data_IF_468534329645
#
_entry.id   IF_468534329645
#
_cell.length_a   1.000
_cell.length_b   1.000
_cell.length_c   1.000
_cell.angle_alpha   90.00
_cell.angle_beta   90.00
_cell.angle_gamma   90.00
#
_symmetry.space_group_name_H-M   'P 1'
#
loop_
_entity.id
_entity.type
_entity.pdbx_description
1 polymer ?
#
# COMPACT_ATOMS: atom_id res chain seq x y z
N UNK A 1 22.69 44.54 -31.31
CA UNK A 1 22.63 42.94 -31.47
C UNK A 1 22.80 41.97 -30.20
N UNK A 2 23.15 42.73 -29.04
CA UNK A 2 23.23 41.75 -27.76
C UNK A 2 21.89 41.67 -27.26
N UNK A 3 21.19 42.51 -27.42
CA UNK A 3 19.72 42.40 -26.61
C UNK A 3 18.78 41.32 -26.96
N UNK A 4 19.08 40.70 -28.66
CA UNK A 4 18.42 39.95 -29.37
C UNK A 4 18.86 38.31 -28.56
N UNK A 5 19.82 38.01 -28.93
CA UNK A 5 20.43 37.19 -27.85
C UNK A 5 20.47 36.72 -26.56
N UNK A 6 20.07 37.66 -25.95
CA UNK A 6 20.05 37.52 -24.13
C UNK A 6 18.14 37.06 -24.24
N UNK A 7 17.31 37.63 -25.07
CA UNK A 7 16.07 37.54 -24.71
C UNK A 7 15.73 35.52 -25.29
N UNK A 8 16.67 35.24 -26.32
CA UNK A 8 16.43 33.82 -27.06
C UNK A 8 16.57 32.82 -25.56
N UNK A 9 18.02 33.62 -25.34
CA UNK A 9 18.62 32.53 -23.77
C UNK A 9 17.26 32.37 -23.04
N UNK A 10 16.74 33.37 -22.36
CA UNK A 10 15.64 33.27 -21.40
C UNK A 10 14.72 32.38 -21.74
N UNK A 11 14.31 32.95 -23.28
CA UNK A 11 13.00 31.64 -23.50
C UNK A 11 13.46 30.54 -23.61
N UNK A 12 14.38 30.31 -24.25
CA UNK A 12 15.00 28.89 -23.92
C UNK A 12 15.16 28.28 -22.73
N UNK A 13 15.56 28.84 -21.93
CA UNK A 13 15.46 28.08 -20.37
C UNK A 13 14.24 28.40 -19.85
N UNK A 14 13.00 29.01 -19.95
CA UNK A 14 11.56 29.04 -19.65
C UNK A 14 11.08 27.55 -20.18
N UNK A 15 11.05 28.05 -21.73
CA UNK A 15 10.67 26.33 -22.18
C UNK A 15 10.72 25.11 -21.73
N UNK A 16 12.60 25.00 -21.55
CA UNK A 16 12.68 23.93 -20.92
C UNK A 16 12.59 23.28 -19.16
N UNK A 17 12.32 24.88 -18.81
CA UNK A 17 12.14 24.70 -17.50
C UNK A 17 10.46 24.57 -17.56
N UNK A 18 9.55 24.59 -17.99
CA UNK A 18 8.28 24.21 -18.82
C UNK A 18 8.11 22.84 -18.50
N UNK A 19 8.93 22.26 -20.13
CA UNK A 19 8.87 20.67 -20.34
C UNK A 19 9.47 20.15 -19.19
N UNK A 20 10.21 20.68 -18.43
CA UNK A 20 10.60 19.27 -17.15
C UNK A 20 9.23 19.95 -15.94
N UNK A 21 8.64 20.85 -16.14
CA UNK A 21 7.40 20.45 -15.29
C UNK A 21 6.62 19.75 -15.45
N UNK A 22 6.12 19.55 -17.00
CA UNK A 22 5.39 18.98 -17.90
C UNK A 22 5.88 17.55 -17.71
N UNK A 23 7.14 16.89 -17.53
CA UNK A 23 7.57 15.71 -17.17
C UNK A 23 6.87 14.79 -16.12
N UNK A 24 6.08 15.84 -15.40
CA UNK A 24 5.55 15.51 -14.17
C UNK A 24 3.90 14.94 -14.50
N UNK A 25 3.99 14.33 -15.84
CA UNK A 25 2.75 13.73 -15.88
C UNK A 25 2.81 12.20 -14.94
N UNK A 26 2.22 11.83 -13.56
CA UNK A 26 2.47 10.81 -13.23
C UNK A 26 1.04 9.80 -14.31
N UNK A 27 1.55 8.91 -14.32
CA UNK A 27 0.43 8.47 -15.40
C UNK A 27 -0.63 7.76 -14.38
N UNK A 28 -1.59 8.25 -14.41
CA UNK A 28 -2.73 8.11 -13.67
C UNK A 28 -3.54 6.87 -14.59
N UNK A 29 -3.13 6.93 -15.85
CA UNK A 29 -4.09 5.91 -16.78
C UNK A 29 -2.64 4.25 -16.72
N UNK A 30 -3.60 3.97 -15.98
CA UNK A 30 -3.27 2.28 -15.78
C UNK A 30 -2.16 2.05 -14.78
N UNK A 31 -2.17 2.69 -13.45
CA UNK A 31 -2.07 2.49 -12.20
C UNK A 31 -2.54 0.65 -11.97
N UNK A 32 -1.80 -0.21 -11.71
CA UNK A 32 -2.57 -1.54 -10.70
C UNK A 32 -3.01 -1.39 -9.49
N UNK A 33 -4.41 -1.67 -9.15
CA UNK A 33 -5.41 -1.18 -8.30
C UNK A 33 -4.89 -2.94 -7.10
N UNK A 34 -5.10 -2.52 -5.96
CA UNK A 34 -5.02 -3.53 -5.00
C UNK A 34 -5.65 -3.89 -4.44
N UNK A 35 -6.23 -4.95 -3.93
CA UNK A 35 -7.42 -5.66 -2.78
C UNK A 35 -6.87 -6.23 -1.57
N UNK A 36 -7.07 -6.20 -0.80
CA UNK A 36 -6.63 -6.95 0.85
C UNK A 36 -7.51 -7.57 0.84
N UNK A 37 -7.71 -8.77 1.20
CA UNK A 37 -8.77 -9.76 1.81
C UNK A 37 -8.39 -10.97 2.90
N UNK A 38 -9.20 -9.94 3.78
CA UNK A 38 -8.95 -10.53 5.27
C UNK A 38 -9.58 -11.76 5.46
N UNK A 39 -9.12 -13.08 6.30
CA UNK A 39 -9.87 -14.26 6.87
C UNK A 39 -11.10 -13.84 7.04
N UNK A 40 -12.11 -13.04 8.06
CA UNK A 40 -13.12 -12.81 8.21
C UNK A 40 -14.13 -12.47 6.64
N UNK A 41 -13.19 -12.49 5.84
CA UNK A 41 -13.81 -11.92 4.27
C UNK A 41 -14.32 -10.47 3.97
N UNK A 42 -13.76 -10.00 5.20
CA UNK A 42 -13.15 -7.87 4.99
C UNK A 42 -12.27 -7.64 3.70
N UNK A 43 -12.77 -6.62 2.88
CA UNK A 43 -12.08 -6.87 1.73
C UNK A 43 -12.25 -4.87 1.53
N UNK A 44 -10.93 -4.81 1.17
CA UNK A 44 -10.24 -2.87 0.80
C UNK A 44 -9.81 -3.06 -0.39
N UNK A 45 -10.31 -1.68 -1.38
CA UNK A 45 -9.67 -1.64 -2.56
C UNK A 45 -9.68 -0.31 -2.66
N UNK A 46 -9.44 0.40 -3.47
CA UNK A 46 -9.00 1.87 -3.87
C UNK A 46 -10.09 2.38 -3.73
N UNK A 47 -11.23 1.94 -3.76
CA UNK A 47 -13.09 2.69 -3.32
C UNK A 47 -13.32 2.41 -1.79
N UNK A 48 -13.00 1.82 -1.09
CA UNK A 48 -13.17 1.76 0.02
C UNK A 48 -12.89 3.05 0.65
N UNK A 49 -14.54 3.39 1.06
CA UNK A 49 -14.28 4.76 2.05
C UNK A 49 -14.92 5.05 3.41
N UNK A 50 -14.46 3.72 4.38
CA UNK A 50 -14.83 3.23 5.51
C UNK A 50 -14.66 4.21 6.59
N UNK A 51 -15.24 5.32 7.42
CA UNK A 51 -14.76 5.74 8.63
C UNK A 51 -14.22 4.85 9.35
N UNK A 52 -14.71 3.20 9.88
CA UNK A 52 -14.59 2.62 10.87
C UNK A 52 -14.25 1.05 10.03
N UNK A 53 -13.35 0.63 10.71
CA UNK A 53 -12.34 -0.72 9.86
C UNK A 53 -12.31 -1.39 11.13
N UNK A 54 -12.57 -2.82 10.71
CA UNK A 54 -12.70 -4.28 11.33
C UNK A 54 -11.24 -4.19 12.12
N UNK A 55 -10.86 -4.32 13.18
CA UNK A 55 -9.37 -5.19 13.37
C UNK A 55 -9.57 -6.82 13.28
N UNK A 56 -9.12 -7.02 12.47
CA UNK A 56 -8.97 -8.73 11.71
C UNK A 56 -8.49 -9.54 13.23
N UNK A 57 -9.63 -10.84 13.47
CA UNK A 57 -9.58 -11.40 14.95
C UNK A 57 -9.91 -10.65 15.81
N UNK A 58 -10.85 -9.60 16.04
CA UNK A 58 -11.52 -9.27 16.78
C UNK A 58 -12.60 -8.72 16.73
N UNK A 59 -13.72 -8.18 17.63
CA UNK A 59 -14.84 -7.65 17.64
C UNK A 59 -14.53 -5.76 17.79
N UNK A 60 -13.38 -5.71 17.84
CA UNK A 60 -13.10 -4.06 17.58
C UNK A 60 -12.95 -3.48 16.62
N UNK A 61 -12.66 -2.32 16.28
CA UNK A 61 -12.43 -1.01 14.94
C UNK A 61 -11.76 -0.41 15.37
N UNK A 62 -10.90 0.20 14.04
CA UNK A 62 -10.30 1.47 13.94
C UNK A 62 -11.34 2.72 13.84
N UNK A 63 -11.20 3.62 13.80
CA UNK A 63 -12.15 4.73 13.49
C UNK A 63 -11.02 6.06 13.07
N UNK A 64 -10.94 6.44 12.18
CA UNK A 64 -9.60 7.87 12.02
C UNK A 64 -10.95 8.86 12.47
N UNK A 65 -10.22 9.56 13.02
CA UNK A 65 -10.58 11.17 13.30
C UNK A 65 -9.85 12.12 12.27
N UNK A 66 -10.44 13.35 12.16
CA UNK A 66 -9.38 14.66 11.81
C UNK A 66 -8.48 15.22 13.59
N UNK A 67 -7.46 15.41 13.21
CA UNK A 67 -6.56 16.35 13.90
C UNK A 67 -7.27 17.53 14.39
N UNK A 68 -7.18 18.10 15.86
CA UNK A 68 -7.70 19.17 15.90
C UNK A 68 -7.25 20.33 15.21
N UNK A 69 -5.96 20.39 14.81
CA UNK A 69 -5.26 20.93 13.82
C UNK A 69 -5.07 20.79 12.14
N UNK A 70 -5.79 20.08 12.25
CA UNK A 70 -6.12 19.08 10.28
C UNK A 70 -5.47 20.23 9.07
N UNK A 71 -6.22 21.34 9.85
CA UNK A 71 -6.15 22.75 9.04
C UNK A 71 -5.04 22.89 8.62
N UNK A 72 -3.96 22.43 9.14
CA UNK A 72 -2.32 22.86 9.31
C UNK A 72 -1.27 21.89 9.13
N UNK A 73 -1.64 20.51 9.43
CA UNK A 73 -1.13 19.16 9.67
C UNK A 73 -1.98 18.48 7.98
N UNK A 74 -2.96 18.18 8.07
CA UNK A 74 -3.24 17.09 7.23
C UNK A 74 -3.65 15.75 8.55
N UNK A 75 -3.26 16.10 9.43
CA UNK A 75 -2.76 14.32 10.03
C UNK A 75 -4.34 14.27 10.86
N UNK A 76 -4.49 12.71 10.92
CA UNK A 76 -5.78 12.30 11.77
C UNK A 76 -5.32 11.13 13.04
N UNK A 77 -5.94 11.75 13.69
CA UNK A 77 -6.15 10.54 15.05
C UNK A 77 -6.48 9.29 14.86
N UNK A 78 -6.37 8.22 15.60
CA UNK A 78 -6.93 6.95 15.63
C UNK A 78 -8.05 6.69 16.73
N UNK A 79 -8.79 6.04 16.70
CA UNK A 79 -9.88 5.50 17.71
C UNK A 79 -9.77 4.34 17.69
N UNK A 80 -9.62 3.25 18.85
CA UNK A 80 -9.82 2.03 18.58
C UNK A 80 -11.21 1.87 19.69
N UNK A 81 -11.98 1.25 18.60
CA UNK A 81 -13.67 1.43 19.35
C UNK A 81 -13.80 -0.16 19.75
N UNK A 82 -14.15 0.00 20.91
CA UNK A 82 -14.78 -1.56 20.86
C UNK A 82 -16.39 -1.95 20.44
N UNK A 83 -16.93 -3.47 20.34
CA UNK A 83 -18.04 -3.65 19.67
C UNK A 83 -19.25 -2.90 19.60
N UNK A 84 -19.17 -2.27 21.00
CA UNK A 84 -20.55 -0.57 21.01
C UNK A 84 -19.97 -0.05 20.47
N UNK A 85 -19.32 0.81 19.56
CA UNK A 85 -18.85 1.53 19.34
C UNK A 85 -18.63 2.64 20.28
N UNK A 86 -17.82 2.12 21.37
CA UNK A 86 -17.22 3.13 22.70
C UNK A 86 -16.26 2.99 22.78
N UNK A 87 -15.23 4.14 22.65
CA UNK A 87 -13.64 4.07 22.27
C UNK A 87 -12.97 4.07 23.84
N UNK A 88 -12.00 3.04 23.15
CA UNK A 88 -11.52 2.35 24.27
C UNK A 88 -10.16 2.87 24.30
N UNK A 89 -9.84 3.42 23.40
CA UNK A 89 -8.11 4.01 22.79
C UNK A 89 -8.70 5.06 22.20
N UNK A 90 -7.57 6.35 22.41
CA UNK A 90 -7.35 7.12 21.29
C UNK A 90 -6.15 7.57 21.28
N UNK A 91 -5.69 7.76 19.97
CA UNK A 91 -3.63 8.45 19.41
C UNK A 91 -3.67 9.28 18.61
N UNK A 92 -3.36 10.48 19.08
CA UNK A 92 -3.60 11.96 18.48
C UNK A 92 -2.25 11.77 17.21
N UNK A 93 -2.93 12.28 16.31
CA UNK A 93 -1.52 12.62 14.94
C UNK A 93 -0.72 11.36 14.51
N UNK A 94 -1.65 10.36 14.74
CA UNK A 94 -0.55 9.00 13.97
C UNK A 94 -1.66 8.08 13.16
N UNK A 95 -2.78 8.29 12.54
CA UNK A 95 -3.97 7.78 11.69
C UNK A 95 -3.90 8.55 10.04
N UNK A 96 -4.69 7.77 9.43
CA UNK A 96 -4.85 7.91 8.26
C UNK A 96 -6.03 7.84 8.10
N UNK A 97 -6.87 7.82 6.49
CA UNK A 97 -8.07 7.81 6.40
C UNK A 97 -8.43 5.88 6.13
N UNK A 98 -7.05 5.39 5.97
CA UNK A 98 -6.73 4.49 5.21
C UNK A 98 -6.23 3.47 6.57
N UNK A 99 -6.79 2.55 7.39
CA UNK A 99 -6.20 1.88 8.21
C UNK A 99 -6.56 0.45 8.23
N UNK A 100 -5.55 -0.05 8.68
CA UNK A 100 -5.58 -1.60 8.63
C UNK A 100 -5.21 -2.23 9.89
N UNK A 101 -5.45 -3.57 10.65
CA UNK A 101 -4.89 -4.69 11.25
C UNK A 101 -5.59 -5.99 11.41
N UNK A 102 -5.20 -6.15 12.94
CA UNK A 102 -5.20 -7.67 12.86
C UNK A 102 -4.70 -8.11 14.32
N UNK A 103 -5.11 -8.64 14.75
CA UNK A 103 -5.20 -8.88 16.58
C UNK A 103 -4.11 -10.20 16.42
N UNK A 104 -3.39 -10.27 17.72
CA UNK A 104 -2.43 -11.21 17.95
C UNK A 104 -2.80 -12.10 18.77
N UNK A 105 -2.37 -13.45 18.60
CA UNK A 105 -2.96 -14.54 19.96
C UNK A 105 -2.79 -13.77 21.49
N UNK A 106 -1.79 -13.15 21.94
CA UNK A 106 -1.49 -12.73 23.00
C UNK A 106 -2.36 -11.26 22.94
N UNK A 107 -3.22 -10.55 22.29
CA UNK A 107 -4.01 -9.57 22.35
C UNK A 107 -3.54 -8.04 22.23
N UNK A 108 -2.14 -8.01 21.61
CA UNK A 108 -1.71 -7.06 20.87
C UNK A 108 -2.40 -6.75 19.58
N UNK A 109 -2.46 -5.62 19.03
CA UNK A 109 -2.90 -5.42 17.79
C UNK A 109 -1.82 -4.50 17.06
N UNK A 110 -1.34 -5.15 15.69
CA UNK A 110 -0.83 -4.01 14.47
C UNK A 110 -1.96 -3.09 13.65
N UNK A 111 -1.68 -2.01 13.65
CA UNK A 111 -2.22 -1.12 13.24
C UNK A 111 -1.26 -0.61 12.17
N UNK A 112 -1.41 -0.61 10.69
CA UNK A 112 -0.83 0.14 9.56
C UNK A 112 -1.92 0.94 9.22
N UNK A 113 -1.67 2.84 9.39
CA UNK A 113 -2.19 3.88 8.70
C UNK A 113 -1.07 4.14 7.82
N UNK A 114 -2.25 4.15 5.69
CA UNK A 114 -1.62 4.57 5.05
C UNK A 114 -1.75 5.89 4.55
N UNK A 115 -0.97 6.55 3.83
CA UNK A 115 -0.46 7.69 3.15
C UNK A 115 -0.24 7.73 1.69
N UNK A 116 -1.72 7.78 0.76
CA UNK A 116 -1.80 7.56 -0.08
C UNK A 116 -2.03 9.08 -0.78
N UNK A 117 -1.24 9.50 -1.90
CA UNK A 117 -1.24 10.77 -2.97
C UNK A 117 -2.47 10.81 -3.83
N UNK A 118 -2.73 9.47 -4.05
CA UNK A 118 -3.87 9.30 -5.39
C UNK A 118 -4.71 10.11 -5.07
N UNK A 119 -5.26 11.19 -6.39
CA UNK A 119 -5.81 12.40 -6.00
C UNK A 119 -7.75 12.06 -6.40
N UNK A 120 -7.88 10.73 -6.74
CA UNK A 120 -9.04 10.11 -6.93
C UNK A 120 -9.79 8.65 -6.58
N UNK A 121 -8.63 8.04 -5.32
CA UNK A 121 -8.88 7.02 -5.21
C UNK A 121 -8.37 7.11 -3.71
N UNK A 122 -9.20 6.14 -2.47
CA UNK A 122 -8.71 6.14 -1.57
C UNK A 122 -7.97 5.36 -1.20
N UNK A 123 -6.80 5.38 -1.88
CA UNK A 123 -5.71 4.60 -1.52
C UNK A 123 -5.35 3.29 -1.93
N UNK A 124 -4.71 2.11 -2.06
CA UNK A 124 -4.55 0.95 -2.52
C UNK A 124 -4.56 1.02 -4.19
N UNK A 125 -3.53 1.99 -4.96
CA UNK A 125 -2.96 1.95 -6.20
C UNK A 125 -1.69 2.13 -6.38
N UNK A 126 -0.71 1.15 -7.02
CA UNK A 126 0.36 1.26 -7.12
C UNK A 126 1.11 2.32 -7.93
N UNK A 127 2.18 2.83 -7.10
CA UNK A 127 3.01 3.88 -7.08
C UNK A 127 2.47 4.98 -6.69
N UNK A 128 1.96 5.31 -5.49
CA UNK A 128 1.13 6.36 -5.13
C UNK A 128 0.81 6.31 -3.33
N UNK A 129 1.21 5.06 -2.87
CA UNK A 129 1.89 4.95 -1.29
C UNK A 129 3.10 5.81 -0.99
N UNK A 130 2.61 6.85 -0.39
CA UNK A 130 3.69 7.55 0.13
C UNK A 130 4.59 6.98 0.97
N UNK A 131 3.89 6.21 2.49
CA UNK A 131 4.51 5.92 3.52
C UNK A 131 3.04 4.97 4.16
N UNK A 132 3.53 4.50 5.19
CA UNK A 132 3.00 3.72 6.39
C UNK A 132 3.62 4.08 7.29
N UNK A 133 2.53 4.42 8.46
CA UNK A 133 2.97 4.66 10.20
C UNK A 133 2.32 2.83 10.55
N UNK A 134 3.20 2.11 10.89
CA UNK A 134 2.96 0.61 11.92
C UNK A 134 3.38 0.88 13.04
N UNK A 135 2.23 0.33 13.76
CA UNK A 135 2.25 0.56 15.30
C UNK A 135 1.66 -0.40 16.23
N UNK A 136 2.32 -1.44 16.93
CA UNK A 136 1.78 -2.49 17.85
C UNK A 136 1.31 -1.64 19.14
N UNK A 137 -0.06 -2.18 19.70
CA UNK A 137 -0.32 -1.87 20.50
C UNK A 137 -0.94 -2.92 21.72
N UNK A 138 -0.75 -3.19 22.45
CA UNK A 138 -1.14 -3.32 23.60
C UNK A 138 -2.61 -3.14 23.99
N UNK A 139 -4.14 -4.04 23.53
CA UNK A 139 -4.92 -4.12 23.86
C UNK A 139 -5.69 -4.25 25.35
N UNK A 140 -4.93 -4.27 25.86
CA UNK A 140 -4.71 -4.66 27.79
C UNK A 140 -5.13 -3.26 28.68
N UNK A 141 -3.95 -2.36 28.15
CA UNK A 141 -3.89 -1.10 28.41
C UNK A 141 -3.42 -0.21 27.37
N UNK A 142 -3.93 -0.30 25.97
CA UNK A 142 -3.53 1.14 25.08
C UNK A 142 -1.92 1.21 25.41
N UNK A 143 -1.02 0.63 25.77
CA UNK A 143 0.12 1.30 25.39
C UNK A 143 0.89 0.54 24.04
N UNK A 144 1.44 1.74 23.57
CA UNK A 144 2.11 1.56 22.10
C UNK A 144 3.31 0.68 22.20
N UNK A 145 3.44 -0.80 21.70
CA UNK A 145 5.02 -0.73 22.19
C UNK A 145 6.18 -1.08 20.71
N UNK A 146 5.52 -0.65 19.84
CA UNK A 146 6.34 -0.48 19.03
C UNK A 146 5.86 0.82 17.69
N UNK A 147 6.64 1.47 17.17
CA UNK A 147 5.77 2.24 16.18
C UNK A 147 7.37 2.58 15.20
N UNK A 148 7.03 2.73 13.79
CA UNK A 148 7.93 3.15 12.54
C UNK A 148 6.89 2.80 11.71
N UNK A 149 7.80 3.17 10.37
CA UNK A 149 7.76 3.35 8.94
C UNK A 149 8.27 2.62 7.74
N UNK A 150 7.04 1.97 7.45
CA UNK A 150 7.57 1.47 5.41
C UNK A 150 7.44 2.86 4.55
N UNK A 151 8.27 2.99 3.67
CA UNK A 151 8.64 3.52 2.97
C UNK A 151 8.03 3.93 1.23
N UNK A 152 7.84 4.54 0.44
CA UNK A 152 7.43 4.45 -0.70
C UNK A 152 7.11 3.36 -1.26
N UNK A 153 5.60 2.77 -1.76
CA UNK A 153 5.05 1.78 -2.04
C UNK A 153 5.48 0.61 -1.17
N UNK A 154 6.06 0.39 -0.19
CA UNK A 154 5.96 -0.63 0.47
C UNK A 154 4.88 -0.96 0.97
N UNK A 155 4.17 -1.79 0.31
CA UNK A 155 3.03 -1.52 0.44
C UNK A 155 2.41 -2.80 1.66
N UNK A 156 2.15 -2.31 2.69
CA UNK A 156 1.90 -3.50 4.25
C UNK A 156 0.92 -4.80 3.57
N UNK A 157 1.14 -5.90 3.87
CA UNK A 157 0.10 -6.80 3.54
C UNK A 157 -0.70 -7.23 5.07
N UNK A 158 0.09 -8.23 5.58
CA UNK A 158 -0.21 -8.59 7.00
C UNK A 158 0.78 -8.48 7.65
N UNK A 159 0.66 -9.06 9.34
CA UNK A 159 1.87 -9.23 10.46
C UNK A 159 1.57 -11.12 10.97
N UNK A 160 2.46 -11.06 10.99
CA UNK A 160 2.29 -12.65 11.96
C UNK A 160 3.63 -12.81 12.87
N UNK A 161 3.28 -12.75 13.91
CA UNK A 161 4.21 -12.80 15.20
C UNK A 161 4.89 -11.40 15.06
N UNK A 162 6.28 -11.64 15.22
CA UNK A 162 7.26 -10.10 15.15
C UNK A 162 7.40 -9.65 13.82
N UNK A 163 6.78 -10.26 12.93
CA UNK A 163 6.93 -9.91 11.16
C UNK A 163 5.80 -8.76 10.84
N UNK A 164 6.22 -8.22 9.81
CA UNK A 164 5.07 -7.09 9.08
C UNK A 164 6.03 -7.36 7.75
N UNK A 165 5.02 -7.92 6.91
CA UNK A 165 4.80 -8.40 5.44
C UNK A 165 4.83 -7.07 4.47
N UNK A 166 5.24 -7.34 3.55
CA UNK A 166 5.31 -6.03 2.42
C UNK A 166 5.47 -6.81 1.38
N UNK A 167 4.37 -5.84 0.42
CA UNK A 167 4.39 -6.20 -1.39
C UNK A 167 5.38 -5.06 -1.70
N UNK A 168 6.40 -5.07 -2.57
CA UNK A 168 6.93 -3.71 -3.32
C UNK A 168 7.00 -3.92 -4.64
N UNK A 169 6.11 -3.15 -5.16
CA UNK A 169 6.04 -3.39 -7.00
C UNK A 169 7.21 -3.84 -7.72
N UNK A 170 7.50 -4.27 -8.48
CA UNK A 170 8.75 -3.87 -9.23
C UNK A 170 8.87 -2.85 -10.30
N UNK A 171 10.12 -2.65 -10.49
CA UNK A 171 10.32 -1.17 -11.32
C UNK A 171 11.46 -1.73 -12.37
N UNK A 172 10.76 -1.05 -13.25
CA UNK A 172 11.13 -1.01 -14.96
C UNK A 172 12.43 -0.66 -14.80
N UNK A 173 13.14 -0.91 -16.05
CA UNK A 173 14.77 -0.48 -16.24
C UNK A 173 14.40 0.88 -16.80
N UNK A 174 15.24 1.48 -16.29
CA UNK A 174 15.22 2.99 -15.88
C UNK A 174 16.61 3.64 -16.24
N UNK A 175 16.71 5.07 -16.72
CA UNK A 175 18.04 5.41 -17.44
C UNK A 175 18.00 6.58 -16.42
N UNK A 176 19.36 7.25 -15.79
CA UNK A 176 19.52 8.42 -15.21
C UNK A 176 20.66 9.15 -15.44
N UNK A 177 21.05 10.44 -15.35
CA UNK A 177 21.79 11.11 -16.02
C UNK A 177 21.69 10.99 -17.48
N UNK A 178 20.53 11.88 -18.61
CA UNK A 178 20.18 11.27 -19.75
C UNK A 178 21.16 10.26 -20.35
N UNK A 179 21.07 9.21 -19.70
CA UNK A 179 20.93 7.45 -20.48
C UNK A 179 22.41 7.51 -20.07
N UNK A 180 23.75 7.76 -19.10
CA UNK A 180 24.87 7.29 -18.78
C UNK A 180 24.90 6.71 -17.80
N UNK A 181 23.41 6.19 -16.78
CA UNK A 181 23.23 5.39 -15.74
C UNK A 181 22.55 4.39 -16.30
N UNK A 182 22.21 3.21 -16.55
CA UNK A 182 20.72 2.09 -16.91
C UNK A 182 21.09 1.73 -15.48
N UNK A 183 19.77 1.97 -14.81
CA UNK A 183 19.08 1.20 -13.84
C UNK A 183 18.42 0.08 -14.04
N UNK A 184 18.73 -1.32 -13.72
CA UNK A 184 17.98 -2.45 -14.43
C UNK A 184 16.96 -3.08 -13.81
N UNK A 185 15.49 -3.79 -14.02
CA UNK A 185 14.87 -4.00 -13.86
C UNK A 185 14.62 -5.09 -12.55
N UNK A 186 13.58 -4.24 -11.73
CA UNK A 186 13.78 -5.19 -10.51
C UNK A 186 12.59 -5.73 -10.40
N UNK A 187 12.53 -7.30 -9.70
CA UNK A 187 11.00 -8.00 -10.24
C UNK A 187 10.45 -7.58 -8.95
N UNK A 188 9.04 -7.88 -8.96
CA UNK A 188 8.22 -7.06 -8.11
C UNK A 188 8.62 -8.48 -6.46
N UNK A 189 8.33 -8.20 -5.34
CA UNK A 189 8.69 -9.01 -4.36
C UNK A 189 8.20 -9.05 -3.48
N UNK A 190 8.08 -10.07 -2.17
CA UNK A 190 7.36 -10.15 -0.94
C UNK A 190 8.68 -10.23 0.00
N UNK A 191 8.51 -9.39 0.52
CA UNK A 191 9.39 -9.14 2.18
C UNK A 191 8.95 -9.20 3.39
N UNK A 192 9.71 -9.08 4.97
CA UNK A 192 9.10 -8.48 5.37
C UNK A 192 10.24 -7.87 6.34
N UNK A 193 9.63 -7.23 7.32
CA UNK A 193 10.66 -6.39 8.38
C UNK A 193 10.46 -6.77 9.96
N UNK A 194 11.15 -7.60 10.56
CA UNK A 194 11.03 -7.64 12.35
C UNK A 194 10.94 -6.50 13.23
N UNK A 195 10.23 -6.29 14.07
CA UNK A 195 10.31 -5.43 14.96
C UNK A 195 11.93 -5.45 15.78
N UNK A 196 12.21 -6.30 15.58
CA UNK A 196 13.70 -6.77 16.53
C UNK A 196 14.83 -6.12 15.48
N UNK A 197 14.53 -6.19 14.34
CA UNK A 197 15.38 -5.12 13.36
C UNK A 197 14.81 -4.87 12.20
N UNK A 198 13.89 -3.33 12.14
CA UNK A 198 12.90 -2.81 11.51
C UNK A 198 13.66 -2.32 10.54
N UNK A 199 14.92 -2.46 10.34
CA UNK A 199 15.60 -1.82 9.22
C UNK A 199 15.91 -2.95 8.26
N UNK A 200 15.72 -3.63 8.64
CA UNK A 200 16.62 -5.31 7.83
C UNK A 200 15.41 -5.86 7.18
N UNK A 201 15.10 -5.77 5.82
CA UNK A 201 14.21 -5.75 4.53
C UNK A 201 14.36 -7.38 4.38
N UNK A 202 13.80 -8.59 4.92
CA UNK A 202 14.12 -9.80 4.47
C UNK A 202 12.86 -10.65 3.38
N UNK A 203 13.67 -10.71 2.34
CA UNK A 203 13.09 -11.58 1.08
C UNK A 203 12.54 -12.59 1.44
N UNK A 204 11.14 -13.00 1.23
CA UNK A 204 10.14 -14.21 1.28
C UNK A 204 9.89 -14.19 0.09
N UNK A 205 9.73 -13.49 -0.99
CA UNK A 205 9.67 -14.23 -2.49
C UNK A 205 9.83 -13.21 -3.78
N UNK A 206 10.15 -13.27 -4.52
CA UNK A 206 10.57 -12.90 -6.03
C UNK A 206 9.68 -13.50 -6.78
N UNK A 207 8.57 -12.67 -7.65
CA UNK A 207 8.07 -12.52 -8.51
C UNK A 207 8.69 -12.44 -9.82
N UNK A 208 8.05 -13.33 -10.98
CA UNK A 208 8.67 -14.04 -12.38
C UNK A 208 8.80 -12.29 -13.22
N UNK A 209 7.73 -11.35 -12.63
CA UNK A 209 7.47 -10.09 -13.34
C UNK A 209 8.05 -8.63 -12.39
N UNK A 210 7.68 -7.89 -13.20
CA UNK A 210 8.36 -6.63 -13.21
C UNK A 210 6.76 -5.63 -12.70
N UNK A 211 6.30 -5.17 -13.25
CA UNK A 211 4.83 -4.37 -13.03
C UNK A 211 3.86 -5.58 -13.37
N UNK A 212 3.58 -6.75 -14.10
CA UNK A 212 2.39 -7.42 -14.27
C UNK A 212 3.32 -8.74 -14.93
N UNK A 213 2.28 -9.58 -14.52
CA UNK A 213 2.56 -10.93 -15.32
C UNK A 213 2.06 -11.24 -16.44
N UNK A 214 2.69 -12.27 -17.49
CA UNK A 214 2.01 -12.19 -18.51
C UNK A 214 0.22 -12.64 -18.46
N UNK A 215 -0.71 -12.18 -18.68
CA UNK A 215 -1.98 -12.56 -18.32
C UNK A 215 -3.02 -12.42 -19.41
N UNK A 216 -3.92 -13.40 -20.20
CA UNK A 216 -4.86 -12.87 -21.27
C UNK A 216 -5.78 -11.90 -20.32
N UNK A 217 -5.76 -10.80 -20.47
CA UNK A 217 -7.08 -9.88 -20.30
C UNK A 217 -7.65 -9.33 -21.19
N UNK A 218 -7.66 -9.83 -22.78
CA UNK A 218 -8.79 -9.74 -23.87
C UNK A 218 -9.54 -9.50 -23.59
N UNK A 219 -10.16 -10.23 -22.72
CA UNK A 219 -11.88 -9.71 -22.19
C UNK A 219 -12.34 -9.35 -20.80
N UNK A 220 -11.21 -8.59 -20.81
CA UNK A 220 -11.43 -7.76 -19.49
C UNK A 220 -10.86 -6.22 -19.63
N UNK A 221 -11.24 -5.29 -18.59
CA UNK A 221 -11.32 -3.92 -18.73
C UNK A 221 -10.89 -3.21 -18.02
N UNK A 222 -10.67 -4.32 -16.92
CA UNK A 222 -9.11 -3.61 -15.60
C UNK A 222 -8.70 -4.57 -14.98
N UNK A 223 -7.70 -4.76 -14.71
CA UNK A 223 -6.55 -5.39 -14.02
C UNK A 223 -6.88 -5.05 -12.46
N UNK A 224 -5.99 -6.20 -11.87
CA UNK A 224 -6.07 -6.24 -10.16
C UNK A 224 -5.36 -6.92 -9.45
N UNK A 225 -4.44 -6.84 -8.52
CA UNK A 225 -3.44 -7.64 -7.72
C UNK A 225 -4.97 -7.66 -6.30
N UNK A 226 -5.03 -9.05 -5.95
CA UNK A 226 -5.81 -9.44 -4.93
C UNK A 226 -4.80 -9.94 -3.73
N UNK A 227 -4.90 -9.54 -2.40
CA UNK A 227 -4.12 -10.17 -1.66
C UNK A 227 -4.92 -10.74 -0.82
N UNK A 228 -5.21 -12.54 -0.75
CA UNK A 228 -5.49 -13.09 0.07
C UNK A 228 -4.65 -13.60 1.70
N UNK A 229 -5.26 -13.04 2.27
CA UNK A 229 -4.88 -13.38 4.02
C UNK A 229 -5.38 -14.68 4.03
N UNK A 230 -4.43 -15.57 4.61
CA UNK A 230 -4.63 -16.81 5.49
C UNK A 230 -3.72 -16.80 6.66
N UNK A 231 -4.14 -17.77 7.25
CA UNK A 231 -2.80 -18.33 8.64
C UNK A 231 -1.94 -18.34 8.63
N UNK A 232 -1.26 -18.99 7.81
CA UNK A 232 0.11 -19.38 7.09
C UNK A 232 0.55 -19.14 5.80
N UNK A 233 -0.31 -18.56 4.95
CA UNK A 233 -0.50 -18.23 3.69
C UNK A 233 -0.51 -17.09 3.05
N UNK A 234 -0.32 -16.39 2.53
CA UNK A 234 -0.48 -15.27 0.99
C UNK A 234 -0.79 -15.75 -0.23
N UNK A 235 -1.78 -15.75 -0.63
CA UNK A 235 -2.20 -15.95 -2.22
C UNK A 235 -2.30 -14.52 -2.81
N UNK A 236 -1.43 -14.24 -3.69
CA UNK A 236 -1.66 -13.07 -4.37
C UNK A 236 -1.85 -13.63 -5.97
N UNK A 237 -3.04 -13.04 -6.02
CA UNK A 237 -3.78 -13.27 -7.28
C UNK A 237 -3.76 -11.98 -8.61
N UNK A 238 -3.19 -12.02 -9.54
CA UNK A 238 -3.75 -11.18 -10.60
C UNK A 238 -4.89 -11.39 -11.05
N UNK A 239 -5.61 -10.81 -11.28
CA UNK A 239 -7.20 -10.59 -11.56
C UNK A 239 -7.94 -9.92 -12.62
N UNK A 240 -8.37 -10.15 -13.46
CA UNK A 240 -9.30 -9.23 -14.65
C UNK A 240 -10.52 -9.51 -14.70
N UNK A 241 -11.51 -7.98 -14.82
CA UNK A 241 -12.30 -7.96 -14.26
C UNK A 241 -13.26 -8.04 -16.00
N UNK A 242 -13.79 -9.40 -15.94
CA UNK A 242 -14.23 -9.82 -17.18
C UNK A 242 -16.07 -10.35 -17.41
N UNK A 243 -16.70 -10.32 -18.47
CA UNK A 243 -18.25 -10.91 -18.29
C UNK A 243 -18.11 -12.26 -17.84
N UNK A 244 -19.14 -12.93 -17.29
CA UNK A 244 -19.03 -14.16 -17.10
C UNK A 244 -20.60 -14.45 -17.46
N UNK A 245 -21.15 -13.82 -18.44
CA UNK A 245 -22.00 -14.18 -18.87
C UNK A 245 -23.57 -13.50 -18.51
N UNK A 246 -25.11 -13.46 -18.83
CA UNK A 246 -26.24 -13.01 -18.67
C UNK A 246 -25.78 -11.20 -17.92
N UNK A 247 -24.97 -10.98 -18.25
CA UNK A 247 -25.08 -9.32 -17.94
C UNK A 247 -23.63 -9.26 -16.78
N UNK A 248 -23.58 -10.15 -16.34
CA UNK A 248 -22.56 -10.15 -14.54
C UNK A 248 -21.05 -9.50 -15.21
N UNK A 249 -20.33 -9.14 -14.39
CA UNK A 249 -19.17 -9.07 -14.66
C UNK A 249 -18.12 -9.64 -13.50
N UNK A 250 -17.17 -9.75 -13.27
CA UNK A 250 -16.64 -10.67 -11.72
C UNK A 250 -14.92 -10.65 -11.99
N UNK A 251 -14.36 -10.28 -11.00
CA UNK A 251 -12.85 -10.38 -11.14
C UNK A 251 -12.52 -11.42 -11.53
N UNK A 252 -11.80 -12.00 -12.57
CA UNK A 252 -11.61 -13.65 -12.66
C UNK A 252 -10.13 -13.98 -12.44
N UNK A 253 -9.55 -15.00 -11.64
CA UNK A 253 -7.62 -14.96 -11.56
C UNK A 253 -7.53 -15.56 -13.01
N UNK A 254 -6.29 -14.71 -12.90
CA UNK A 254 -5.65 -15.26 -13.99
C UNK A 254 -4.51 -15.47 -13.62
N UNK A 255 -3.20 -15.03 -13.09
CA UNK A 255 -2.25 -15.82 -12.06
C UNK A 255 -2.56 -15.57 -10.85
N UNK A 256 -2.22 -16.72 -10.09
CA UNK A 256 -1.73 -16.43 -8.50
C UNK A 256 -0.80 -17.37 -7.92
N UNK A 257 -0.07 -17.02 -7.02
CA UNK A 257 1.08 -16.91 -6.32
C UNK A 257 0.55 -17.26 -5.13
N UNK A 258 1.00 -18.79 -4.41
CA UNK A 258 0.89 -19.20 -2.88
C UNK A 258 1.88 -19.28 -2.61
N UNK A 259 2.34 -18.42 -1.05
CA UNK A 259 3.63 -17.77 -0.70
C UNK A 259 3.51 -18.15 0.75
N UNK A 260 4.08 -19.19 1.35
CA UNK A 260 4.00 -19.31 3.02
C UNK A 260 4.57 -18.26 3.59
N UNK A 261 4.17 -17.86 4.43
CA UNK A 261 4.60 -17.07 5.75
C UNK A 261 4.22 -17.69 6.82
N UNK A 262 5.27 -17.29 7.66
CA UNK A 262 5.40 -18.09 8.63
C UNK A 262 6.67 -17.38 10.05
N UNK A 263 6.41 -17.57 10.91
CA UNK A 263 7.30 -17.20 12.02
C UNK A 263 8.29 -17.83 12.06
N UNK A 264 8.72 -19.10 11.51
CA UNK A 264 10.07 -19.94 11.29
C UNK A 264 10.51 -20.25 10.28
N UNK A 265 11.49 -19.56 9.54
CA UNK A 265 12.30 -20.33 8.91
C UNK A 265 13.69 -20.97 9.95
N UNK A 266 13.29 -22.58 9.89
CA UNK A 266 14.61 -23.22 10.75
C UNK A 266 15.60 -21.97 10.59
N UNK A 267 16.32 -21.89 11.88
CA UNK A 267 17.82 -22.06 12.96
C UNK A 267 17.60 -23.11 13.53
#
# INVERSE_FOLDING_TARGET
MKIKIVRHVVSLCWVTMVVLLLTGCNPAAGATEYEVIDPSGYSRDSYAYDEKSPIEGSSCYFQWEKADDYEKTYDYNIHILDENDSVLYSYPDVGSRVMRGSIQEDGKTWVCAEHWTAPHHNGYVEGWLKESDLLLIDLSDGEILFQDKAGENEFYITTYGTRCYFYLPGKEESEKLFGLIKIPAENAVIYYRDISDWTQKHMVYTFDYVAEPDIDTSNGVKTRVKFYIYKNQLKVAWTSFEPVGNGHWEYLDKKAYEIPITENADE
#
